data_IF_646516475247
#
_entry.id   IF_646516475247
#
_cell.length_a   1.000
_cell.length_b   1.000
_cell.length_c   1.000
_cell.angle_alpha   90.00
_cell.angle_beta   90.00
_cell.angle_gamma   90.00
#
_symmetry.space_group_name_H-M   'P 1'
#
loop_
_entity.id
_entity.type
_entity.pdbx_description
1 polymer ?
#
# COMPACT_ATOMS: atom_id res chain seq x y z
N UNK A 1 -11.96 -12.25 18.92
CA UNK A 1 -11.21 -12.58 17.51
C UNK A 1 -11.99 -12.54 16.11
N UNK A 2 -12.53 -13.88 16.39
CA UNK A 2 -13.30 -13.75 14.50
C UNK A 2 -14.25 -12.94 14.31
N UNK A 3 -15.05 -12.43 15.42
CA UNK A 3 -16.31 -10.84 15.38
C UNK A 3 -15.25 -10.15 14.38
N UNK A 4 -13.91 -9.81 14.81
CA UNK A 4 -13.24 -8.68 14.54
C UNK A 4 -12.97 -8.96 13.16
N UNK A 5 -12.42 -10.17 12.78
CA UNK A 5 -11.72 -10.66 11.05
C UNK A 5 -12.97 -10.36 10.50
N UNK A 6 -14.05 -11.24 10.82
CA UNK A 6 -15.18 -11.11 9.75
C UNK A 6 -15.50 -9.60 9.27
N UNK A 7 -15.49 -8.68 9.98
CA UNK A 7 -15.66 -7.24 9.76
C UNK A 7 -14.38 -6.90 8.70
N UNK A 8 -13.30 -6.72 9.53
CA UNK A 8 -12.27 -6.51 8.76
C UNK A 8 -12.14 -7.27 7.46
N UNK A 9 -12.76 -8.57 7.19
CA UNK A 9 -12.74 -9.46 6.13
C UNK A 9 -13.71 -8.17 4.69
N UNK A 10 -15.06 -7.97 5.60
CA UNK A 10 -16.07 -7.21 4.75
C UNK A 10 -15.86 -5.86 4.27
N UNK A 11 -14.72 -5.20 5.18
CA UNK A 11 -14.01 -3.95 5.09
C UNK A 11 -13.63 -3.33 3.74
N UNK A 12 -12.53 -4.76 3.53
CA UNK A 12 -11.48 -4.80 3.04
C UNK A 12 -11.49 -4.57 1.07
N UNK A 13 -12.48 -4.95 0.82
CA UNK A 13 -12.89 -4.44 -0.78
C UNK A 13 -13.20 -3.40 -0.78
N UNK A 14 -14.10 -3.15 0.66
CA UNK A 14 -14.66 -1.37 0.73
C UNK A 14 -13.86 -0.19 0.52
N UNK A 15 -12.47 -0.60 1.27
CA UNK A 15 -11.64 -0.02 1.70
C UNK A 15 -10.55 -0.15 0.31
N UNK A 16 -10.64 -0.72 -0.54
CA UNK A 16 -9.71 -0.65 -2.04
C UNK A 16 -10.52 -0.34 -2.84
N UNK A 17 -11.48 -0.33 -2.67
CA UNK A 17 -12.49 1.08 -3.62
C UNK A 17 -12.62 2.02 -3.36
N UNK A 18 -12.69 2.69 -1.56
CA UNK A 18 -12.20 3.86 -1.53
C UNK A 18 -11.50 4.39 -1.75
N UNK A 19 -9.90 3.69 -2.18
CA UNK A 19 -8.52 4.47 -2.40
C UNK A 19 -8.16 4.13 -3.62
N UNK A 20 -9.05 3.78 -4.71
CA UNK A 20 -9.32 2.94 -5.87
C UNK A 20 -9.83 4.68 -6.74
N UNK A 21 -10.59 5.35 -5.73
CA UNK A 21 -11.52 6.43 -6.44
C UNK A 21 -10.54 7.59 -6.25
N UNK A 22 -9.12 7.70 -5.78
CA UNK A 22 -8.26 8.81 -5.87
C UNK A 22 -7.66 8.85 -6.74
N UNK A 23 -7.22 9.55 -8.20
CA UNK A 23 -6.76 10.00 -9.22
C UNK A 23 -4.56 8.96 -8.53
N UNK A 24 -4.35 8.36 -9.55
CA UNK A 24 -3.22 8.02 -9.04
C UNK A 24 -2.40 9.24 -9.65
N UNK A 25 -1.45 9.69 -8.49
CA UNK A 25 -0.71 10.89 -8.37
C UNK A 25 0.76 11.19 -9.25
N UNK A 26 1.76 11.56 -8.48
CA UNK A 26 2.64 11.38 -9.23
C UNK A 26 3.57 10.76 -9.82
N UNK A 27 3.14 9.44 -8.61
CA UNK A 27 3.82 7.96 -8.98
C UNK A 27 3.45 7.28 -10.29
N UNK A 28 1.81 7.30 -10.83
CA UNK A 28 1.71 6.77 -11.98
C UNK A 28 2.32 7.76 -13.21
N UNK A 29 2.39 9.19 -13.06
CA UNK A 29 2.95 10.25 -14.14
C UNK A 29 4.53 9.69 -14.35
N UNK A 30 5.89 9.27 -13.19
CA UNK A 30 6.73 8.93 -13.32
C UNK A 30 6.23 7.72 -13.79
N UNK A 31 6.03 6.53 -13.38
CA UNK A 31 5.88 4.97 -13.96
C UNK A 31 5.23 5.23 -15.54
N UNK A 32 4.65 6.21 -15.58
CA UNK A 32 4.44 6.57 -17.20
C UNK A 32 5.65 6.36 -18.26
N UNK A 33 6.02 7.50 -17.84
CA UNK A 33 7.54 7.85 -18.59
C UNK A 33 8.74 6.56 -18.78
N UNK A 34 8.82 5.48 -17.30
CA UNK A 34 9.40 4.29 -17.31
C UNK A 34 8.61 3.30 -18.35
N UNK A 35 7.55 3.83 -18.23
CA UNK A 35 6.85 2.34 -19.13
C UNK A 35 7.06 2.84 -20.57
N UNK A 36 7.16 3.88 -21.18
CA UNK A 36 7.07 4.70 -21.76
C UNK A 36 8.59 4.31 -22.62
N UNK A 37 9.46 5.11 -21.57
CA UNK A 37 11.37 4.83 -22.24
C UNK A 37 11.22 3.15 -22.39
N UNK A 38 10.93 2.77 -21.74
CA UNK A 38 11.19 0.78 -21.37
C UNK A 38 10.88 0.35 -22.65
N UNK A 39 9.67 0.71 -23.31
CA UNK A 39 8.65 -0.12 -24.43
C UNK A 39 9.22 0.41 -25.56
N UNK A 40 9.68 1.80 -25.67
CA UNK A 40 10.41 2.07 -26.89
C UNK A 40 12.01 1.66 -26.83
N UNK A 41 12.80 1.04 -25.98
CA UNK A 41 13.72 0.08 -26.37
C UNK A 41 13.22 -0.97 -26.60
N UNK A 42 12.78 -1.67 -25.94
CA UNK A 42 12.09 -3.22 -26.31
C UNK A 42 11.74 -3.64 -27.71
N UNK A 43 10.49 -2.52 -28.29
CA UNK A 43 10.00 -2.48 -29.13
C UNK A 43 11.18 -2.17 -30.65
N UNK A 44 12.20 -1.82 -30.13
CA UNK A 44 13.52 -1.21 -31.22
C UNK A 44 13.82 -2.87 -31.29
N UNK A 45 13.83 -3.83 -30.01
CA UNK A 45 14.93 -4.72 -29.65
C UNK A 45 13.63 -5.27 -30.48
N UNK A 46 12.80 -6.16 -29.99
CA UNK A 46 12.04 -6.76 -31.31
C UNK A 46 12.04 -6.66 -32.62
N UNK A 47 12.10 -5.09 -32.78
CA UNK A 47 11.93 -5.09 -34.01
C UNK A 47 13.13 -5.93 -34.81
N UNK A 48 14.36 -5.48 -34.45
CA UNK A 48 15.47 -5.82 -34.86
C UNK A 48 15.26 -7.92 -34.82
N UNK A 49 15.24 -8.56 -33.70
CA UNK A 49 15.08 -9.41 -33.42
C UNK A 49 13.96 -10.40 -34.56
N UNK A 50 13.09 -9.28 -35.28
CA UNK A 50 12.20 -9.88 -36.14
C UNK A 50 12.28 -9.74 -37.72
N UNK A 51 13.48 -9.09 -37.37
CA UNK A 51 14.44 -9.17 -38.84
C UNK A 51 15.29 -10.37 -39.05
N UNK A 52 16.37 -10.37 -37.91
CA UNK A 52 17.43 -11.42 -38.01
C UNK A 52 17.19 -11.55 -36.31
N UNK A 53 16.77 -13.24 -36.32
CA UNK A 53 16.86 -13.71 -34.78
C UNK A 53 17.82 -14.00 -34.48
N UNK A 54 19.26 -14.51 -35.20
CA UNK A 54 20.68 -14.56 -35.07
C UNK A 54 21.22 -13.59 -34.47
N UNK A 55 21.05 -12.06 -34.62
CA UNK A 55 21.29 -10.89 -34.07
C UNK A 55 20.34 -10.38 -32.26
N UNK A 56 19.96 -11.51 -32.00
CA UNK A 56 19.62 -11.14 -30.84
C UNK A 56 20.28 -12.40 -29.62
N UNK A 57 20.65 -13.19 -29.83
CA UNK A 57 21.40 -14.36 -29.33
C UNK A 57 22.85 -13.92 -29.62
N UNK A 58 23.58 -13.82 -30.71
CA UNK A 58 24.91 -13.42 -31.09
C UNK A 58 25.63 -12.75 -31.21
N UNK A 59 24.51 -11.14 -30.91
CA UNK A 59 25.64 -10.00 -30.94
C UNK A 59 25.66 -9.73 -29.26
N UNK A 60 26.44 -9.65 -28.84
CA UNK A 60 26.87 -9.61 -27.85
C UNK A 60 27.12 -8.06 -27.35
N UNK A 61 26.50 -7.33 -26.26
CA UNK A 61 27.13 -5.73 -26.13
C UNK A 61 27.71 -5.48 -24.61
N UNK A 62 28.67 -5.28 -24.47
CA UNK A 62 28.66 -4.57 -23.29
C UNK A 62 29.37 -6.34 -22.54
N UNK A 63 29.60 -7.51 -22.95
CA UNK A 63 29.79 -8.85 -22.65
C UNK A 63 28.72 -9.12 -21.98
N UNK A 64 27.26 -8.80 -22.39
CA UNK A 64 25.87 -10.01 -22.21
C UNK A 64 25.16 -9.77 -23.66
N UNK A 65 24.68 -10.66 -23.73
CA UNK A 65 23.47 -10.62 -24.65
C UNK A 65 22.21 -9.92 -25.05
N UNK A 66 22.16 -9.44 -26.46
CA UNK A 66 21.17 -8.44 -26.46
C UNK A 66 19.73 -8.88 -25.69
N UNK A 67 19.68 -10.14 -25.63
CA UNK A 67 18.16 -10.94 -24.86
C UNK A 67 18.47 -10.25 -23.38
N UNK A 68 19.35 -10.39 -22.62
CA UNK A 68 19.70 -9.80 -21.29
C UNK A 68 18.93 -8.63 -21.28
N UNK A 69 19.19 -7.71 -22.24
CA UNK A 69 18.70 -6.20 -21.69
C UNK A 69 16.91 -6.04 -22.29
N UNK A 70 16.78 -7.22 -22.97
CA UNK A 70 15.65 -7.87 -23.99
C UNK A 70 14.19 -7.93 -22.58
N UNK A 71 14.86 -8.87 -21.74
CA UNK A 71 14.26 -9.42 -20.55
C UNK A 71 14.02 -8.15 -18.91
N UNK A 72 15.47 -7.72 -18.90
CA UNK A 72 15.22 -6.23 -18.00
C UNK A 72 14.32 -5.33 -18.86
N UNK A 73 13.87 -4.61 -20.14
CA UNK A 73 13.02 -4.02 -20.61
C UNK A 73 11.86 -4.02 -20.15
N UNK A 74 11.76 -5.55 -20.41
CA UNK A 74 10.39 -6.10 -20.29
C UNK A 74 10.12 -5.95 -18.91
N UNK A 75 11.17 -6.35 -17.92
CA UNK A 75 10.42 -6.61 -16.25
C UNK A 75 10.39 -5.21 -16.07
N UNK A 76 11.35 -4.19 -16.10
CA UNK A 76 11.13 -2.84 -15.90
C UNK A 76 9.61 -2.32 -16.62
N UNK A 77 9.26 -2.72 -18.03
CA UNK A 77 7.89 -2.55 -18.28
C UNK A 77 6.61 -2.78 -17.59
N UNK A 78 6.72 -4.12 -17.36
CA UNK A 78 6.01 -4.77 -16.77
C UNK A 78 5.39 -4.28 -15.31
N UNK A 79 6.60 -4.16 -14.38
CA UNK A 79 6.38 -3.59 -13.43
C UNK A 79 5.92 -1.95 -13.45
N UNK A 80 6.68 -0.59 -14.27
CA UNK A 80 6.16 0.03 -14.80
C UNK A 80 4.80 0.31 -14.80
N UNK A 81 4.17 -0.71 -15.92
CA UNK A 81 3.07 -0.52 -16.34
C UNK A 81 2.08 -0.93 -14.97
N UNK A 82 2.14 -1.61 -14.01
CA UNK A 82 1.17 -2.22 -13.18
C UNK A 82 0.87 -0.71 -12.17
N UNK A 83 1.60 -0.13 -12.06
CA UNK A 83 1.75 1.16 -11.40
C UNK A 83 0.72 1.93 -12.43
N UNK A 84 0.77 2.15 -13.91
CA UNK A 84 -0.11 2.77 -14.67
C UNK A 84 -1.75 2.06 -15.00
N UNK A 85 -1.65 0.89 -14.47
CA UNK A 85 -2.93 0.25 -14.57
C UNK A 85 -3.82 0.37 -13.96
N UNK A 86 -3.85 1.34 -12.56
CA UNK A 86 -4.54 1.50 -11.72
C UNK A 86 -5.69 1.97 -12.24
N UNK A 87 -6.70 0.87 -12.37
CA UNK A 87 -8.36 0.97 -13.08
C UNK A 87 -8.66 1.94 -12.62
N UNK A 88 -8.55 3.45 -12.93
CA UNK A 88 -9.71 4.31 -12.73
C UNK A 88 -10.48 3.84 -14.17
N UNK A 89 -11.40 3.60 -13.69
CA UNK A 89 -12.62 3.28 -14.97
C UNK A 89 -13.15 4.74 -14.83
N UNK A 90 -13.18 5.50 -15.88
CA UNK A 90 -13.92 7.14 -15.62
C UNK A 90 -15.62 6.77 -14.74
N UNK A 91 -16.17 5.45 -14.95
CA UNK A 91 -17.43 5.41 -14.47
C UNK A 91 -17.72 5.86 -12.89
N UNK A 92 -16.38 5.14 -12.11
CA UNK A 92 -16.21 5.77 -10.67
C UNK A 92 -16.13 7.02 -10.30
N UNK A 93 -15.72 7.87 -11.27
CA UNK A 93 -15.35 9.10 -10.91
C UNK A 93 -16.75 9.85 -10.61
N UNK A 94 -17.55 9.42 -10.43
CA UNK A 94 -19.19 9.90 -10.11
C UNK A 94 -19.46 9.04 -8.79
N UNK A 95 -18.92 8.46 -7.95
CA UNK A 95 -19.16 8.01 -6.90
C UNK A 95 -18.88 9.07 -6.18
N UNK A 96 -19.64 9.32 -4.81
CA UNK A 96 -19.55 10.26 -3.48
C UNK A 96 -18.84 9.43 -2.91
N UNK A 97 -17.55 10.13 -2.56
CA UNK A 97 -16.79 9.57 -2.25
C UNK A 97 -16.77 9.36 -0.20
N UNK A 98 -17.80 10.35 -0.08
CA UNK A 98 -18.48 10.09 1.39
C UNK A 98 -19.46 9.02 1.68
N UNK A 99 -20.26 8.89 0.64
CA UNK A 99 -21.29 7.20 0.56
C UNK A 99 -20.23 5.56 0.77
N UNK A 100 -19.04 6.35 -0.14
CA UNK A 100 -18.10 4.32 -0.14
C UNK A 100 -17.48 5.32 1.50
N UNK A 101 -17.13 5.99 2.22
CA UNK A 101 -16.54 5.56 3.24
C UNK A 101 -17.80 6.03 4.51
N UNK A 102 -19.22 5.64 4.36
CA UNK A 102 -19.97 6.04 5.05
C UNK A 102 -19.99 4.34 4.90
N UNK A 103 -20.12 3.50 3.95
CA UNK A 103 -20.19 2.12 4.13
C UNK A 103 -19.19 1.48 4.54
N UNK A 104 -17.82 1.78 4.52
CA UNK A 104 -16.88 1.23 5.41
C UNK A 104 -17.11 1.67 6.69
N UNK A 105 -17.24 2.84 7.05
CA UNK A 105 -17.55 3.11 8.70
C UNK A 105 -18.43 2.30 9.16
N UNK A 106 -19.43 1.74 8.59
CA UNK A 106 -20.77 0.66 8.97
C UNK A 106 -19.98 -0.23 9.36
N UNK A 107 -19.23 -0.86 8.50
CA UNK A 107 -18.22 -2.16 8.96
C UNK A 107 -17.01 -2.07 10.29
N UNK A 108 -16.75 -1.01 9.88
CA UNK A 108 -15.36 -0.78 10.75
C UNK A 108 -15.97 -0.66 12.40
N UNK A 109 -17.00 0.20 12.28
CA UNK A 109 -17.39 1.20 13.21
C UNK A 109 -16.46 2.78 13.51
N UNK A 110 -15.39 3.02 12.81
CA UNK A 110 -14.80 3.80 12.89
C UNK A 110 -15.11 5.42 12.01
N UNK A 111 -15.65 6.44 12.55
CA UNK A 111 -15.39 7.43 11.85
C UNK A 111 -15.20 9.03 12.42
N UNK A 112 -14.15 9.30 12.36
CA UNK A 112 -13.83 10.62 12.77
C UNK A 112 -14.48 11.87 12.63
N UNK A 113 -14.79 12.58 13.36
CA UNK A 113 -15.82 13.85 13.06
C UNK A 113 -15.24 14.40 11.83
N UNK A 114 -13.72 14.59 12.01
CA UNK A 114 -13.16 15.77 11.08
C UNK A 114 -12.91 15.16 9.43
N UNK A 115 -13.43 13.88 9.58
CA UNK A 115 -13.67 13.06 8.01
C UNK A 115 -14.94 13.54 7.39
N UNK A 116 -15.94 13.52 8.33
CA UNK A 116 -17.57 13.93 7.68
C UNK A 116 -17.27 15.53 6.58
N UNK A 117 -17.63 15.25 5.65
CA UNK A 117 -17.92 15.91 4.24
C UNK A 117 -16.93 16.43 3.80
N UNK A 118 -15.64 15.92 4.31
CA UNK A 118 -14.33 15.84 3.55
C UNK A 118 -13.71 14.54 3.04
N UNK A 119 -14.27 13.53 2.70
CA UNK A 119 -13.62 12.30 2.54
C UNK A 119 -13.35 12.01 1.03
N UNK A 120 -13.42 13.20 0.53
CA UNK A 120 -12.57 13.25 -1.09
C UNK A 120 -10.83 14.42 -0.40
N UNK A 121 -11.06 14.46 -0.07
CA UNK A 121 -9.11 15.01 0.86
C UNK A 121 -8.55 13.96 0.96
N UNK A 122 -7.42 15.07 0.09
CA UNK A 122 -6.00 13.43 0.49
C UNK A 122 -5.35 13.35 1.89
N UNK A 123 -6.10 14.73 2.84
CA UNK A 123 -6.03 14.42 4.29
C UNK A 123 -6.49 13.69 4.87
N UNK A 124 -7.78 13.41 4.36
CA UNK A 124 -8.48 12.02 4.99
C UNK A 124 -8.13 10.63 4.40
N UNK A 125 -7.60 10.90 3.31
CA UNK A 125 -6.86 9.68 2.78
C UNK A 125 -5.98 9.01 3.05
N UNK A 126 -4.56 10.10 3.81
CA UNK A 126 -3.47 9.98 4.44
C UNK A 126 -3.96 9.19 5.71
N UNK A 127 -4.97 9.91 6.56
CA UNK A 127 -4.78 9.43 7.50
C UNK A 127 -5.52 7.97 8.19
N UNK A 128 -6.36 7.73 6.66
CA UNK A 128 -6.93 6.46 6.41
C UNK A 128 -5.97 5.17 6.21
N UNK A 129 -4.84 5.82 5.14
CA UNK A 129 -3.69 4.94 5.01
C UNK A 129 -2.96 4.87 5.82
N UNK A 130 -3.24 5.52 7.48
CA UNK A 130 -2.25 5.29 8.57
C UNK A 130 -3.10 4.05 9.08
N UNK A 131 -4.12 3.37 8.93
CA UNK A 131 -5.07 2.49 9.25
C UNK A 131 -4.69 1.81 8.17
N UNK A 132 -5.13 1.68 7.25
CA UNK A 132 -4.78 1.02 6.23
C UNK A 132 -3.32 0.82 5.23
N UNK A 133 -2.37 0.13 5.70
CA UNK A 133 -1.10 0.53 5.05
C UNK A 133 -0.92 -0.59 3.93
N UNK A 134 -0.28 0.01 3.05
CA UNK A 134 0.40 -0.97 2.07
C UNK A 134 1.10 -1.92 2.46
N UNK A 135 1.05 -3.16 1.82
CA UNK A 135 1.77 -4.59 2.45
C UNK A 135 2.96 -4.53 2.27
N UNK A 136 3.59 -3.69 1.33
CA UNK A 136 5.17 -2.89 1.38
C UNK A 136 5.47 -2.47 2.24
N UNK A 137 4.84 -1.72 2.84
CA UNK A 137 4.97 -0.60 4.23
C UNK A 137 5.12 -1.33 5.65
N UNK A 138 3.91 -2.35 5.26
CA UNK A 138 3.84 -3.40 6.58
C UNK A 138 4.97 -4.28 6.95
N UNK A 139 5.35 -4.80 5.58
CA UNK A 139 7.08 -5.76 5.41
C UNK A 139 7.79 -5.04 5.68
N UNK A 140 8.07 -3.71 5.31
CA UNK A 140 9.53 -3.07 5.73
C UNK A 140 9.55 -2.52 7.33
N UNK A 141 7.83 -2.25 7.68
CA UNK A 141 8.24 -2.04 9.50
C UNK A 141 8.39 -3.22 10.19
N UNK A 142 7.86 -4.87 9.85
CA UNK A 142 7.98 -5.71 10.26
C UNK A 142 9.79 -5.99 10.49
N UNK A 143 10.30 -5.69 9.52
CA UNK A 143 12.11 -6.30 9.04
C UNK A 143 12.20 -4.93 10.05
N UNK A 144 11.93 -3.28 10.23
CA UNK A 144 12.65 -2.15 11.26
C UNK A 144 12.46 -3.22 12.18
N UNK A 145 11.26 -3.45 12.97
CA UNK A 145 10.54 -3.84 13.99
C UNK A 145 11.28 -5.34 15.39
N UNK A 146 12.24 -5.98 13.92
CA UNK A 146 13.18 -7.03 14.61
C UNK A 146 14.10 -6.14 15.58
N UNK A 147 14.22 -4.77 14.66
CA UNK A 147 15.55 -4.13 14.98
C UNK A 147 15.31 -2.72 16.46
N UNK A 148 14.31 -2.96 16.09
CA UNK A 148 13.78 -1.28 16.89
C UNK A 148 12.83 -2.26 18.27
N UNK A 149 12.23 -3.27 18.26
CA UNK A 149 11.82 -3.77 19.37
C UNK A 149 13.12 -3.49 20.57
N UNK A 150 14.28 -4.26 20.81
CA UNK A 150 15.37 -4.69 21.88
C UNK A 150 15.61 -2.68 22.13
N UNK A 151 15.58 -1.82 21.46
CA UNK A 151 15.46 -0.72 21.63
C UNK A 151 14.63 0.22 22.63
N UNK A 152 13.33 -0.25 21.82
CA UNK A 152 12.03 0.37 22.82
C UNK A 152 11.72 -0.16 24.03
N UNK A 153 12.02 -1.41 24.18
CA UNK A 153 12.18 -2.68 25.02
C UNK A 153 12.91 -1.70 26.40
N UNK A 154 14.19 -1.93 25.91
CA UNK A 154 15.40 -1.43 26.71
C UNK A 154 15.49 0.32 27.60
N UNK A 155 15.26 1.36 26.61
CA UNK A 155 15.12 2.28 26.86
C UNK A 155 14.03 3.47 26.72
N UNK A 156 12.92 3.24 25.88
CA UNK A 156 11.88 3.73 25.94
C UNK A 156 10.50 3.41 26.89
N UNK A 157 10.40 2.15 26.88
CA UNK A 157 9.51 1.44 28.01
C UNK A 157 9.50 1.91 29.68
N UNK A 158 11.10 1.81 30.03
CA UNK A 158 11.45 2.13 31.61
C UNK A 158 11.14 3.39 31.64
N UNK A 159 11.15 4.73 30.86
CA UNK A 159 10.66 5.53 31.26
C UNK A 159 9.04 6.18 30.56
N UNK A 160 8.38 5.43 30.23
CA UNK A 160 6.75 5.51 30.18
C UNK A 160 6.46 4.73 31.73
N UNK A 161 7.38 3.76 32.43
CA UNK A 161 6.29 2.64 33.43
C UNK A 161 5.94 3.86 34.51
N UNK A 162 5.78 4.44 34.80
CA UNK A 162 5.36 5.47 35.63
C UNK A 162 3.89 5.41 35.43
N UNK A 163 4.16 6.34 34.04
CA UNK A 163 2.24 6.50 33.78
C UNK A 163 1.63 4.95 33.43
N UNK A 164 2.04 4.10 33.04
CA UNK A 164 1.40 2.61 32.43
C UNK A 164 1.40 2.11 34.16
N UNK A 165 2.09 2.32 35.48
CA UNK A 165 1.26 1.65 36.22
C UNK A 165 -0.14 2.45 36.86
N UNK A 166 0.35 3.79 36.87
CA UNK A 166 -1.30 4.89 37.01
C UNK A 166 -1.92 4.49 36.42
N UNK A 167 -1.85 4.04 34.80
CA UNK A 167 -2.78 4.13 33.98
C UNK A 167 -3.63 2.42 34.68
N UNK A 168 -2.67 1.34 34.78
CA UNK A 168 -3.21 0.05 35.74
C UNK A 168 -3.68 -0.02 36.52
N UNK A 169 -3.40 1.01 38.17
CA UNK A 169 -4.33 1.82 39.20
C UNK A 169 -5.77 2.18 38.88
N UNK A 170 -5.40 3.16 37.89
CA UNK A 170 -6.79 3.60 37.79
C UNK A 170 -8.23 3.00 37.06
N UNK A 171 -7.57 2.07 36.48
CA UNK A 171 -8.59 1.66 34.95
C UNK A 171 -8.74 0.18 35.74
N UNK A 172 -8.45 -0.41 36.61
CA UNK A 172 -8.48 -2.18 37.08
C UNK A 172 -9.65 -2.14 38.31
N UNK A 173 -10.75 -2.59 37.56
CA UNK A 173 -11.97 -2.89 38.51
C UNK A 173 -11.93 -4.62 39.17
N UNK A 174 -12.03 -4.40 40.33
CA UNK A 174 -12.03 -6.04 40.62
C UNK A 174 -13.39 -6.33 40.62
N UNK A 175 -13.94 -7.19 40.38
CA UNK A 175 -15.12 -7.83 40.62
C UNK A 175 -15.25 -9.16 41.35
N UNK A 176 -16.07 -9.44 41.72
CA UNK A 176 -16.22 -10.15 42.73
C UNK A 176 -15.92 -12.22 41.87
N UNK A 177 -16.77 -12.41 40.78
CA UNK A 177 -16.46 -13.43 40.34
C UNK A 177 -15.63 -13.71 38.96
N UNK A 178 -14.85 -12.47 39.07
CA UNK A 178 -14.11 -12.33 37.62
C UNK A 178 -13.02 -12.21 37.82
N UNK A 179 -12.45 -11.30 38.48
CA UNK A 179 -11.28 -11.00 39.23
C UNK A 179 -10.94 -9.22 38.77
N UNK A 180 -9.48 -9.09 38.25
CA UNK A 180 -8.88 -7.32 38.21
C UNK A 180 -9.58 -7.45 36.50
N UNK A 181 -10.22 -6.75 36.22
CA UNK A 181 -10.54 -6.26 34.61
C UNK A 181 -10.39 -5.19 34.35
#
# INVERSE_FOLDING_TARGET
>A
PHALEARMARSYPLAEKYLAMFPAGLVAVVAGGISFCASSFMAVLLAVSLLEESVLLEMTFKDRQLLWYLTIATGVFAIARSFTSTEGSPFVLNGDCDEAMLQLSAETHHFPKEWRGNCRSYDVRDAFLALFPFKAVLFLQECLSVLLAPYILCVSLPRATRELLLFIRSHSLALPNVGAV
#
